data_IF_706672485173
#
_entry.id   IF_706672485173
#
_cell.length_a   1.000
_cell.length_b   1.000
_cell.length_c   1.000
_cell.angle_alpha   90.00
_cell.angle_beta   90.00
_cell.angle_gamma   90.00
#
_symmetry.space_group_name_H-M   'P 1'
#
loop_
_entity.id
_entity.type
_entity.pdbx_description
1 polymer ?
#
# COMPACT_ATOMS: atom_id res chain seq x y z
N UNK A 1 -28.47 -6.60 5.93
CA UNK A 1 -28.41 -5.15 5.83
C UNK A 1 -27.14 -4.96 5.37
N UNK A 2 -27.77 -3.12 4.81
CA UNK A 2 -27.44 -3.02 3.35
C UNK A 2 -25.87 -2.71 3.76
N UNK A 3 -25.52 -1.96 4.96
CA UNK A 3 -23.82 -1.54 5.00
C UNK A 3 -23.03 -3.09 5.04
N UNK A 4 -23.58 -3.49 5.57
CA UNK A 4 -22.76 -5.47 5.35
C UNK A 4 -22.51 -5.83 4.02
N UNK A 5 -23.74 -5.69 3.11
CA UNK A 5 -23.65 -6.10 1.61
C UNK A 5 -23.02 -5.50 1.03
N UNK A 6 -22.53 -3.88 1.40
CA UNK A 6 -21.63 -3.52 0.69
C UNK A 6 -20.08 -3.47 1.16
N UNK A 7 -19.92 -3.40 2.42
CA UNK A 7 -18.59 -4.03 2.80
C UNK A 7 -18.28 -5.16 1.88
N UNK A 8 -19.36 -5.98 2.28
CA UNK A 8 -19.05 -7.20 1.69
C UNK A 8 -18.25 -7.71 -0.14
N UNK A 9 -18.59 -6.56 -0.43
CA UNK A 9 -18.74 -6.48 -2.22
C UNK A 9 -17.22 -5.67 -2.59
N UNK A 10 -17.12 -4.46 -1.59
CA UNK A 10 -16.03 -4.25 -1.56
C UNK A 10 -14.85 -4.97 -1.57
N UNK A 11 -15.01 -5.44 0.05
CA UNK A 11 -13.80 -6.27 0.26
C UNK A 11 -13.30 -7.61 -0.58
N UNK A 12 -14.18 -7.93 -1.31
CA UNK A 12 -14.37 -8.86 -2.51
C UNK A 12 -13.43 -8.38 -3.72
N UNK A 13 -13.84 -7.35 -4.13
CA UNK A 13 -13.36 -6.58 -5.09
C UNK A 13 -11.96 -6.23 -4.96
N UNK A 14 -11.69 -5.98 -3.78
CA UNK A 14 -10.44 -5.26 -3.07
C UNK A 14 -9.08 -6.73 -2.93
N UNK A 15 -9.84 -7.76 -2.37
CA UNK A 15 -9.51 -9.04 -2.55
C UNK A 15 -8.75 -9.65 -3.82
N UNK A 16 -10.01 -9.51 -4.40
CA UNK A 16 -9.60 -9.78 -6.10
C UNK A 16 -8.56 -9.10 -7.06
N UNK A 17 -8.12 -8.00 -6.61
CA UNK A 17 -7.52 -6.43 -6.69
C UNK A 17 -6.03 -7.32 -6.36
N UNK A 18 -6.21 -8.02 -4.99
CA UNK A 18 -4.72 -7.92 -4.14
C UNK A 18 -3.98 -9.60 -4.77
N UNK A 19 -5.27 -10.46 -4.96
CA UNK A 19 -5.00 -11.76 -5.41
C UNK A 19 -4.21 -11.76 -6.26
N UNK A 20 -4.93 -10.60 -7.32
CA UNK A 20 -4.40 -10.74 -9.03
C UNK A 20 -3.15 -10.65 -8.67
N UNK A 21 -3.01 -8.74 -8.16
CA UNK A 21 -1.31 -8.53 -8.07
C UNK A 21 -0.34 -9.17 -7.08
N UNK A 22 -0.77 -10.29 -6.57
CA UNK A 22 -0.19 -10.96 -5.39
C UNK A 22 0.43 -12.45 -6.71
N UNK A 23 -0.20 -12.88 -7.27
CA UNK A 23 -0.46 -14.03 -8.18
C UNK A 23 0.51 -13.82 -9.18
N UNK A 24 0.38 -12.35 -9.65
CA UNK A 24 1.52 -11.65 -10.88
C UNK A 24 2.76 -11.56 -10.34
N UNK A 25 2.83 -11.23 -8.96
CA UNK A 25 4.21 -10.59 -8.18
C UNK A 25 4.84 -11.99 -8.14
N UNK A 26 3.87 -13.30 -7.40
CA UNK A 26 4.49 -14.73 -7.23
C UNK A 26 4.96 -15.36 -8.46
N UNK A 27 4.05 -15.34 -9.94
CA UNK A 27 4.43 -15.43 -10.88
C UNK A 27 5.85 -14.91 -11.41
N UNK A 28 6.05 -13.74 -10.91
CA UNK A 28 7.70 -13.13 -11.82
C UNK A 28 8.45 -13.39 -10.96
N UNK A 29 8.33 -13.88 -9.37
CA UNK A 29 9.26 -14.43 -8.45
C UNK A 29 9.38 -15.95 -8.44
N UNK A 30 8.28 -16.68 -8.65
CA UNK A 30 8.62 -17.92 -9.01
C UNK A 30 9.83 -18.43 -9.99
N UNK A 31 9.30 -17.53 -11.33
CA UNK A 31 10.38 -17.76 -12.77
C UNK A 31 12.20 -17.07 -12.05
N UNK A 32 11.93 -16.37 -10.85
CA UNK A 32 13.29 -15.73 -10.75
C UNK A 32 13.64 -16.54 -9.12
N UNK A 33 12.82 -16.98 -8.64
CA UNK A 33 13.22 -17.69 -7.09
C UNK A 33 13.36 -19.72 -7.00
N UNK A 34 13.64 -19.66 -8.77
CA UNK A 34 13.40 -21.57 -8.10
C UNK A 34 14.38 -21.65 -7.75
N UNK A 35 15.34 -21.44 -6.74
CA UNK A 35 16.72 -22.16 -6.28
C UNK A 35 16.30 -21.55 -4.88
N UNK A 36 15.66 -20.59 -4.37
CA UNK A 36 15.06 -20.41 -3.13
C UNK A 36 13.82 -20.75 -2.75
N UNK A 37 13.30 -21.71 -2.08
CA UNK A 37 11.94 -22.19 -1.74
C UNK A 37 12.62 -23.15 -0.68
N UNK A 38 12.01 -21.84 0.06
CA UNK A 38 11.98 -22.44 1.73
C UNK A 38 10.70 -21.80 2.34
N UNK A 39 9.50 -22.46 1.77
CA UNK A 39 7.83 -22.04 1.94
C UNK A 39 8.11 -22.34 3.50
N UNK A 40 8.59 -21.60 4.74
CA UNK A 40 8.23 -21.28 5.69
C UNK A 40 6.57 -21.62 6.06
N UNK A 41 6.15 -22.39 6.05
CA UNK A 41 4.59 -23.23 6.18
C UNK A 41 4.31 -22.57 7.69
N UNK A 42 4.63 -22.20 8.39
CA UNK A 42 4.52 -22.13 10.02
C UNK A 42 4.47 -20.07 10.22
N UNK A 43 4.32 -19.32 8.81
CA UNK A 43 4.29 -18.30 9.05
C UNK A 43 2.66 -18.09 9.48
N UNK A 44 2.11 -17.58 10.74
CA UNK A 44 1.09 -17.55 11.06
C UNK A 44 -0.15 -16.61 10.35
N UNK A 45 -1.13 -16.31 10.25
CA UNK A 45 -1.83 -15.62 9.42
C UNK A 45 -1.59 -14.37 9.68
N UNK A 46 -1.15 -14.00 10.80
CA UNK A 46 -0.43 -12.67 10.93
C UNK A 46 0.67 -11.87 10.10
N UNK A 47 1.45 -12.72 9.45
CA UNK A 47 2.74 -12.33 8.45
C UNK A 47 1.67 -12.06 7.25
N UNK A 48 0.41 -13.31 7.09
CA UNK A 48 -0.35 -12.67 5.46
C UNK A 48 -0.92 -11.39 5.54
N UNK A 49 -1.29 -11.29 6.83
CA UNK A 49 -2.64 -9.75 6.79
C UNK A 49 -1.34 -9.07 7.12
N UNK A 50 -0.66 -8.66 7.33
CA UNK A 50 1.03 -7.81 7.02
C UNK A 50 1.14 -7.66 5.55
N UNK A 51 1.69 -8.69 4.83
CA UNK A 51 1.65 -8.58 3.78
C UNK A 51 0.76 -8.01 3.08
N UNK A 52 -0.56 -8.55 3.41
CA UNK A 52 -2.09 -7.71 2.58
C UNK A 52 -1.93 -6.28 2.79
N UNK A 53 -1.67 -6.01 4.08
CA UNK A 53 -1.72 -4.61 4.16
C UNK A 53 -1.05 -3.75 3.42
N UNK A 54 0.50 -4.32 3.43
CA UNK A 54 1.60 -3.49 2.38
C UNK A 54 0.98 -3.79 1.13
N UNK A 55 0.59 -4.74 0.71
CA UNK A 55 -0.16 -4.56 -1.04
C UNK A 55 -0.87 -3.44 -1.15
N UNK A 56 -1.77 -3.62 -0.43
CA UNK A 56 -2.88 -2.58 -0.04
C UNK A 56 -2.00 -1.18 -0.37
N UNK A 57 -1.05 -0.70 0.83
CA UNK A 57 -0.38 0.41 1.09
C UNK A 57 0.03 0.66 -0.76
N UNK A 58 1.39 -0.21 -1.02
CA UNK A 58 1.80 -0.12 -2.38
C UNK A 58 0.83 0.09 -3.45
N UNK A 59 -0.60 -0.18 -3.76
CA UNK A 59 -1.15 -0.56 -4.65
C UNK A 59 -2.25 1.30 -4.22
N UNK A 60 -2.79 1.81 -3.37
CA UNK A 60 -2.72 2.89 -3.27
C UNK A 60 -1.56 4.17 -3.34
N UNK A 61 -0.49 3.94 -3.06
CA UNK A 61 1.01 4.71 -3.71
C UNK A 61 0.74 5.09 -5.25
N UNK A 62 0.54 3.31 -5.82
CA UNK A 62 0.81 3.56 -6.99
C UNK A 62 -0.24 4.18 -7.87
N UNK A 63 -1.54 4.55 -7.30
CA UNK A 63 -2.28 5.08 -7.68
C UNK A 63 -2.95 6.77 -7.54
N UNK A 64 -1.55 7.42 -6.68
CA UNK A 64 -1.14 8.63 -6.71
C UNK A 64 -1.00 9.57 -7.60
N UNK A 65 -1.27 10.83 -8.04
CA UNK A 65 -0.73 11.79 -8.99
C UNK A 65 0.63 12.06 -8.85
N UNK A 66 1.69 11.37 -9.97
CA UNK A 66 2.94 11.51 -9.26
C UNK A 66 3.91 12.37 -8.54
N UNK A 67 3.64 13.53 -8.13
CA UNK A 67 3.59 14.69 -7.40
C UNK A 67 3.88 14.07 -6.50
N UNK A 68 2.62 13.49 -5.27
CA UNK A 68 1.93 13.03 -4.17
C UNK A 68 3.05 11.91 -4.08
N UNK A 69 3.11 11.00 -4.94
CA UNK A 69 3.96 9.10 -4.83
C UNK A 69 4.99 10.09 -4.99
N UNK A 70 5.99 10.64 -5.59
CA UNK A 70 7.34 11.14 -5.54
C UNK A 70 7.50 11.80 -4.12
N UNK A 71 6.95 12.70 -3.73
CA UNK A 71 7.10 13.14 -2.55
C UNK A 71 6.74 12.07 -0.94
N UNK A 72 5.59 11.42 -0.97
CA UNK A 72 5.23 9.73 -0.30
C UNK A 72 6.53 9.19 -0.53
N UNK A 73 7.49 8.71 -1.52
CA UNK A 73 8.53 7.90 -1.68
C UNK A 73 9.78 8.19 -0.61
N UNK A 74 10.17 9.75 -1.12
CA UNK A 74 11.33 10.24 -0.62
C UNK A 74 11.25 10.59 0.75
N UNK A 75 9.67 10.57 1.57
CA UNK A 75 9.33 10.70 2.64
C UNK A 75 9.42 9.18 3.58
N UNK A 76 9.04 8.36 3.02
CA UNK A 76 9.09 6.73 3.26
C UNK A 76 10.14 6.33 3.32
N UNK A 77 10.44 6.07 2.14
CA UNK A 77 12.30 4.98 1.45
C UNK A 77 12.92 5.91 1.43
N UNK A 78 13.58 6.82 1.55
CA UNK A 78 14.83 7.80 1.55
C UNK A 78 14.46 8.59 2.78
N UNK A 79 13.61 8.11 3.88
CA UNK A 79 13.93 9.23 5.53
C UNK A 79 13.99 10.48 5.21
N UNK A 80 13.51 11.15 4.33
CA UNK A 80 13.80 13.06 4.06
C UNK A 80 12.79 13.68 4.98
N UNK A 81 13.10 14.57 5.47
CA UNK A 81 12.15 15.42 6.15
C UNK A 81 11.22 16.15 5.13
N UNK A 82 10.61 17.24 5.57
CA UNK A 82 9.68 17.73 4.61
C UNK A 82 10.07 19.04 3.88
N UNK A 83 11.14 19.86 4.70
CA UNK A 83 12.63 20.45 4.52
C UNK A 83 13.21 20.46 3.49
N UNK A 84 13.63 19.05 3.42
CA UNK A 84 14.52 18.09 2.21
C UNK A 84 14.22 18.32 1.35
N UNK A 85 13.16 17.51 1.39
CA UNK A 85 11.98 17.54 0.04
C UNK A 85 11.88 18.79 -0.69
N UNK A 86 11.19 19.45 0.00
CA UNK A 86 11.32 20.83 -0.14
C UNK A 86 12.34 21.71 -1.24
N UNK A 87 13.46 21.45 -0.41
CA UNK A 87 14.67 21.80 -1.12
C UNK A 87 14.98 20.86 -2.54
N UNK A 88 14.85 19.30 -2.37
CA UNK A 88 15.43 19.08 -3.68
C UNK A 88 14.40 19.50 -4.94
N UNK A 89 13.13 19.42 -4.57
CA UNK A 89 12.34 19.61 -5.45
C UNK A 89 11.51 21.15 -5.68
N UNK A 90 12.34 21.83 -5.36
CA UNK A 90 12.51 23.84 -5.48
C UNK A 90 10.88 23.93 -4.81
N UNK A 91 10.19 23.25 -4.14
CA UNK A 91 8.55 23.86 -3.46
C UNK A 91 8.77 24.16 -2.25
N UNK A 92 7.38 24.64 -2.17
CA UNK A 92 7.42 25.43 -0.51
C UNK A 92 7.64 24.22 0.53
N UNK A 93 7.74 23.57 1.42
CA UNK A 93 7.44 23.18 2.63
C UNK A 93 6.18 22.74 2.86
N UNK A 94 5.35 23.66 2.99
CA UNK A 94 3.79 23.77 3.43
C UNK A 94 3.11 22.97 1.72
N UNK A 95 3.71 22.84 0.62
CA UNK A 95 3.22 22.08 -0.57
C UNK A 95 3.70 20.48 -0.03
N UNK A 96 4.72 20.80 0.28
CA UNK A 96 5.10 18.96 0.53
C UNK A 96 4.56 18.14 1.84
N UNK A 97 3.99 19.53 3.01
CA UNK A 97 3.38 18.62 3.64
C UNK A 97 1.71 18.45 3.46
N UNK A 98 0.98 19.39 2.75
CA UNK A 98 0.11 18.67 2.26
C UNK A 98 -0.21 17.83 1.28
N UNK A 99 0.69 17.46 0.14
CA UNK A 99 0.84 16.08 -0.57
C UNK A 99 1.22 15.09 1.10
N UNK A 100 2.15 15.46 1.51
CA UNK A 100 1.91 14.14 2.76
C UNK A 100 1.12 13.82 3.52
N UNK A 101 0.14 14.98 4.26
CA UNK A 101 -1.06 14.78 4.63
C UNK A 101 -2.27 14.04 3.52
N UNK A 102 -2.34 14.36 2.34
CA UNK A 102 -3.21 13.85 1.49
C UNK A 102 -2.84 12.32 0.89
N UNK A 103 -1.67 12.14 0.99
CA UNK A 103 -1.06 10.69 1.28
C UNK A 103 -1.37 10.11 2.02
N UNK A 104 -1.01 10.50 3.30
CA UNK A 104 -2.05 9.75 4.83
C UNK A 104 -3.21 9.38 4.19
N UNK A 105 -3.64 10.41 4.07
CA UNK A 105 -5.50 10.34 3.85
C UNK A 105 -6.03 9.25 3.05
N UNK A 106 -5.34 8.98 2.29
CA UNK A 106 -5.81 8.23 0.93
C UNK A 106 -5.09 6.57 1.30
N UNK A 107 -4.09 6.98 2.38
CA UNK A 107 -3.86 4.98 2.52
C UNK A 107 -4.53 4.89 3.45
N UNK A 108 -5.23 6.22 4.90
CA UNK A 108 -5.80 5.40 5.96
C UNK A 108 -6.76 5.48 5.50
N UNK A 109 -7.41 5.84 4.67
CA UNK A 109 -9.25 5.60 3.94
C UNK A 109 -8.92 4.29 3.62
N UNK A 110 -8.31 3.48 2.82
CA UNK A 110 -7.85 1.89 2.43
C UNK A 110 -7.78 1.29 3.68
N UNK A 111 -6.96 1.47 4.29
CA UNK A 111 -6.67 0.88 5.77
C UNK A 111 -7.67 0.51 6.76
N UNK A 112 -8.64 1.54 6.57
CA UNK A 112 -9.83 2.18 7.72
C UNK A 112 -11.11 1.05 7.09
N UNK A 113 -11.06 1.42 5.55
CA UNK A 113 -11.88 0.10 4.58
C UNK A 113 -11.47 -1.35 5.11
N UNK A 114 -10.45 -1.62 4.94
CA UNK A 114 -9.51 -2.94 4.63
C UNK A 114 -9.96 -3.34 6.73
N UNK A 115 -9.54 -2.52 7.64
CA UNK A 115 -10.10 -3.17 9.59
C UNK A 115 -11.13 -2.99 9.38
N UNK A 116 -12.46 -2.55 9.07
CA UNK A 116 -14.19 -2.54 9.13
C UNK A 116 -13.94 -3.99 8.28
N UNK A 117 -13.26 -4.27 7.40
CA UNK A 117 -13.87 -5.45 6.62
C UNK A 117 -13.03 -6.83 7.63
N UNK A 118 -11.81 -6.66 7.89
CA UNK A 118 -11.14 -7.44 8.25
C UNK A 118 -11.72 -7.84 10.27
N UNK A 119 -11.88 -7.07 10.93
CA UNK A 119 -12.65 -7.36 11.82
C UNK A 119 -14.52 -6.68 11.71
#
# INVERSE_FOLDING_TARGET
>A
NFKSYLFRVCKNAVYRHIERALLFKNYQQKQAEKIVSTPESNETDDNIQLRELELLVAMVVEKMPPQRKKIYKMSRESGMSSDEIAQALGINKRTVENHLSQALTDIRKVLFIAFILFF
#
